data_IF_505726215736
#
_entry.id   IF_505726215736
#
_cell.length_a   1.000
_cell.length_b   1.000
_cell.length_c   1.000
_cell.angle_alpha   90.00
_cell.angle_beta   90.00
_cell.angle_gamma   90.00
#
_symmetry.space_group_name_H-M   'P 1'
#
loop_
_entity.id
_entity.type
_entity.pdbx_description
1 polymer ?
#
# COMPACT_ATOMS: atom_id res chain seq x y z
N UNK A 1 -14.07 -2.57 13.27
CA UNK A 1 -13.08 -1.32 12.78
C UNK A 1 -12.96 -0.93 11.83
N UNK A 2 -13.17 0.17 10.76
CA UNK A 2 -12.34 -0.26 9.68
C UNK A 2 -10.93 0.27 9.72
N UNK A 3 -10.31 -0.04 9.06
CA UNK A 3 -8.63 0.08 9.07
C UNK A 3 -8.45 1.56 8.27
N UNK A 4 -7.55 2.25 8.23
CA UNK A 4 -7.01 3.73 7.63
C UNK A 4 -5.82 3.14 6.79
N UNK A 5 -5.98 3.87 5.48
CA UNK A 5 -4.90 3.76 4.72
C UNK A 5 -4.51 5.17 4.91
N UNK A 6 -3.39 5.52 4.67
CA UNK A 6 -2.56 6.90 5.05
C UNK A 6 -1.37 6.49 3.93
N UNK A 7 -1.35 6.80 2.92
CA UNK A 7 -0.57 7.14 1.70
C UNK A 7 0.50 8.46 2.22
N UNK A 8 1.89 8.10 2.03
CA UNK A 8 3.08 9.15 2.16
C UNK A 8 3.01 9.87 1.06
N UNK A 9 3.76 11.00 0.83
CA UNK A 9 3.22 11.98 -0.25
C UNK A 9 4.18 11.23 -1.55
N UNK A 10 5.33 10.95 -1.40
CA UNK A 10 5.98 9.82 -2.29
C UNK A 10 5.14 8.56 -3.04
N UNK A 11 4.23 8.04 -2.50
CA UNK A 11 3.15 6.82 -2.43
C UNK A 11 1.99 8.20 -3.58
N UNK A 12 1.78 9.20 -3.29
CA UNK A 12 0.54 9.86 -3.57
C UNK A 12 1.06 10.77 -5.10
N UNK A 13 2.46 11.05 -4.87
CA UNK A 13 2.87 11.28 -6.08
C UNK A 13 3.20 10.09 -7.59
N UNK A 14 3.73 8.98 -6.68
CA UNK A 14 3.68 7.88 -7.86
C UNK A 14 2.09 7.45 -8.59
N UNK A 15 1.18 7.22 -7.50
CA UNK A 15 -0.12 7.14 -7.88
C UNK A 15 -0.65 7.97 -8.73
N UNK A 16 -0.36 9.51 -8.70
CA UNK A 16 -0.96 10.20 -9.73
C UNK A 16 -0.01 10.12 -10.86
N UNK A 17 0.92 9.42 -11.16
CA UNK A 17 1.29 9.33 -12.46
C UNK A 17 1.34 8.13 -13.14
N UNK A 18 0.88 7.15 -12.53
CA UNK A 18 0.28 6.14 -13.08
C UNK A 18 -1.01 6.17 -14.15
N UNK A 19 -1.42 5.61 -14.82
CA UNK A 19 -2.20 5.23 -15.80
C UNK A 19 -3.69 5.09 -15.09
N UNK A 20 -4.98 5.18 -15.68
CA UNK A 20 -5.67 4.82 -14.97
C UNK A 20 -6.42 3.10 -14.44
N UNK A 21 -5.55 2.20 -15.42
CA UNK A 21 -5.71 0.86 -15.20
C UNK A 21 -4.24 0.18 -13.83
N UNK A 22 -3.63 1.07 -14.33
CA UNK A 22 -1.94 0.92 -13.28
C UNK A 22 -2.88 1.43 -11.65
N UNK A 23 -3.36 2.58 -11.64
CA UNK A 23 -4.20 3.18 -10.59
C UNK A 23 -4.88 2.14 -9.94
N UNK A 24 -5.91 1.76 -10.67
CA UNK A 24 -6.78 0.69 -10.06
C UNK A 24 -6.04 -0.32 -9.54
N UNK A 25 -4.98 -0.82 -10.56
CA UNK A 25 -4.84 -2.33 -10.10
C UNK A 25 -3.96 -2.19 -8.01
N UNK A 26 -3.31 -1.06 -8.12
CA UNK A 26 -2.34 -0.83 -7.60
C UNK A 26 -3.33 -0.70 -6.03
N UNK A 27 -4.69 0.28 -6.32
CA UNK A 27 -5.64 0.59 -4.87
C UNK A 27 -6.16 -0.72 -4.54
N UNK A 28 -6.20 -1.94 -5.81
CA UNK A 28 -6.69 -3.57 -5.46
C UNK A 28 -5.52 -4.19 -4.66
N UNK A 29 -4.38 -3.47 -5.19
CA UNK A 29 -3.28 -4.02 -4.14
C UNK A 29 -3.41 -3.99 -2.71
N UNK A 30 -3.50 -2.52 -2.55
CA UNK A 30 -3.51 -1.91 -1.09
C UNK A 30 -4.79 -2.66 -0.60
N UNK A 31 -5.73 -2.31 -1.20
CA UNK A 31 -6.89 -3.35 -0.33
C UNK A 31 -6.90 -4.56 0.01
N UNK A 32 -5.81 -5.11 -1.05
CA UNK A 32 -5.98 -6.94 -0.19
C UNK A 32 -5.03 -6.77 0.77
N UNK A 33 -3.51 -6.16 1.02
CA UNK A 33 -2.91 -5.79 2.01
C UNK A 33 -4.01 -5.57 3.13
N UNK A 34 -4.86 -4.41 3.22
CA UNK A 34 -5.49 -4.09 4.44
C UNK A 34 -6.65 -4.80 5.15
N UNK A 35 -7.04 -6.06 3.93
CA UNK A 35 -7.74 -7.06 4.65
C UNK A 35 -7.21 -8.20 5.86
N UNK A 36 -5.90 -8.03 5.12
CA UNK A 36 -5.23 -9.42 6.09
C UNK A 36 -3.68 -8.40 7.90
N UNK A 37 -4.92 -7.88 8.04
CA UNK A 37 -3.82 -7.52 9.49
C UNK A 37 -2.60 -8.55 9.98
N UNK A 38 -2.77 -9.71 10.05
CA UNK A 38 -2.06 -10.59 10.64
C UNK A 38 -0.37 -10.75 9.36
N UNK A 39 -0.63 -10.12 8.27
CA UNK A 39 0.12 -10.19 7.44
C UNK A 39 0.87 -9.33 7.68
N UNK A 40 0.69 -7.86 8.46
CA UNK A 40 1.45 -6.46 8.29
C UNK A 40 2.67 -6.69 9.25
N UNK A 41 3.66 -5.92 8.86
CA UNK A 41 4.66 -5.75 10.40
C UNK A 41 4.48 -5.14 11.32
N UNK A 42 5.45 -5.19 12.21
CA UNK A 42 5.05 -4.57 13.68
C UNK A 42 4.56 -3.34 13.36
N UNK A 43 3.38 -3.04 14.28
CA UNK A 43 3.34 -0.80 14.13
C UNK A 43 4.55 -0.64 14.94
N UNK A 44 4.52 1.15 14.83
CA UNK A 44 5.66 1.69 15.03
C UNK A 44 6.22 1.94 14.07
N UNK A 45 6.18 1.62 12.34
CA UNK A 45 7.10 2.70 11.04
C UNK A 45 8.35 2.41 11.41
N UNK A 46 8.81 0.85 12.17
CA UNK A 46 10.11 0.52 12.14
C UNK A 46 10.60 -0.53 11.04
N UNK A 47 9.42 -1.48 10.43
CA UNK A 47 9.71 -2.29 9.52
C UNK A 47 8.18 -2.27 8.40
N UNK A 48 9.00 -2.32 7.29
CA UNK A 48 8.35 -2.18 5.51
C UNK A 48 7.59 -3.42 5.84
N UNK A 49 7.02 -3.74 4.71
CA UNK A 49 6.43 -4.86 4.10
C UNK A 49 6.07 -4.65 2.67
N UNK A 50 6.31 -5.44 1.84
CA UNK A 50 5.85 -5.62 0.38
C UNK A 50 4.63 -6.48 -0.05
N UNK A 51 3.90 -5.96 -0.55
CA UNK A 51 2.81 -6.50 -1.17
C UNK A 51 2.63 -6.03 -2.64
N UNK A 52 2.49 -7.67 -3.42
CA UNK A 52 2.48 -7.74 -4.89
C UNK A 52 0.83 -7.96 -5.44
N UNK A 53 0.45 -7.29 -6.57
CA UNK A 53 -0.61 -7.82 -7.28
C UNK A 53 0.29 -8.39 -8.38
N UNK A 54 -0.94 -8.35 -9.84
CA UNK A 54 0.09 -9.39 -10.76
C UNK A 54 0.88 -8.34 -11.47
N UNK A 55 0.74 -6.91 -11.31
CA UNK A 55 1.91 -6.03 -12.15
C UNK A 55 2.61 -4.53 -11.33
N UNK A 56 1.78 -5.02 -9.88
CA UNK A 56 2.28 -3.79 -8.88
C UNK A 56 2.45 -4.38 -7.62
N UNK A 57 3.34 -3.51 -7.40
CA UNK A 57 3.84 -4.14 -5.75
C UNK A 57 3.28 -2.67 -4.52
N UNK A 58 3.24 -2.94 -3.22
CA UNK A 58 2.95 -1.60 -2.75
C UNK A 58 4.06 -1.97 -1.68
N UNK A 59 4.81 -1.20 -0.78
CA UNK A 59 5.38 -0.81 -0.24
C UNK A 59 4.93 -0.44 1.58
N UNK A 60 4.71 -0.96 2.26
CA UNK A 60 3.91 -0.11 3.47
C UNK A 60 4.71 -0.97 4.98
N UNK A 61 4.16 0.48 6.13
CA UNK A 61 4.64 -0.05 7.49
C UNK A 61 2.80 -0.34 8.16
N UNK A 62 3.29 -0.35 9.12
CA UNK A 62 1.67 -0.69 9.85
C UNK A 62 1.93 0.45 10.82
N UNK A 63 0.56 0.40 11.31
CA UNK A 63 0.62 1.69 12.79
C UNK A 63 -0.76 0.98 13.61
N UNK A 64 -1.11 1.31 14.75
CA UNK A 64 -2.42 0.54 15.80
C UNK A 64 -3.42 1.01 14.59
N UNK A 65 -3.89 1.98 13.80
CA UNK A 65 -5.07 2.17 12.90
C UNK A 65 -4.93 1.56 11.80
N UNK A 66 -4.22 1.46 11.34
CA UNK A 66 -4.11 0.52 9.35
C UNK A 66 -2.38 0.76 9.02
N UNK A 67 -2.85 1.09 7.85
CA UNK A 67 -1.00 0.76 7.10
C UNK A 67 -0.90 2.23 6.86
N UNK A 68 0.69 3.07 6.58
CA UNK A 68 1.22 3.71 5.50
C UNK A 68 1.82 3.26 4.48
N UNK A 69 1.14 3.64 2.90
CA UNK A 69 2.06 3.03 2.60
C UNK A 69 3.06 4.25 1.67
N UNK A 70 3.90 3.08 1.89
CA UNK A 70 5.01 4.15 1.74
C UNK A 70 5.66 4.60 0.04
N UNK A 71 5.13 3.44 -0.67
CA UNK A 71 6.09 3.41 -2.08
C UNK A 71 4.76 2.62 -2.79
N UNK A 72 4.50 2.63 -3.85
CA UNK A 72 3.76 2.06 -5.17
C UNK A 72 4.38 1.91 -6.40
N UNK A 73 4.61 0.92 -6.97
CA UNK A 73 4.88 0.51 -8.19
C UNK A 73 4.06 -0.27 -9.04
N UNK A 74 4.32 0.01 -10.34
CA UNK A 74 3.24 -0.73 -11.86
C UNK A 74 3.75 -0.63 -13.11
N UNK A 75 4.04 -2.65 -13.32
CA UNK A 75 4.34 -3.18 -14.54
C UNK A 75 4.05 -2.83 -15.42
N UNK A 76 2.57 -2.32 -15.92
CA UNK A 76 2.18 -2.78 -17.00
C UNK A 76 2.46 -1.93 -18.00
#
# INVERSE_FOLDING_TARGET
>A
MPYEVDPAIRAEDALDELPPEGRQEVMETIAAALVRPRAWPQPGGWHAAVVFGPRSWVSFTAFLGGIEVIDVGWAG
#
